data_IF_306501892459
#
_entry.id   IF_306501892459
#
_cell.length_a   1.000
_cell.length_b   1.000
_cell.length_c   1.000
_cell.angle_alpha   90.00
_cell.angle_beta   90.00
_cell.angle_gamma   90.00
#
_symmetry.space_group_name_H-M   'P 1'
#
loop_
_entity.id
_entity.type
_entity.pdbx_description
1 polymer ?
#
# COMPACT_ATOMS: atom_id res chain seq x y z
N UNK A 1 -14.54 10.66 -48.83
CA UNK A 1 -14.24 11.82 -49.32
C UNK A 1 -13.43 12.04 -47.72
N UNK A 2 -12.22 11.74 -46.89
CA UNK A 2 -11.01 12.54 -47.01
C UNK A 2 -11.29 13.27 -45.64
N UNK A 3 -10.50 12.59 -44.94
CA UNK A 3 -9.43 13.35 -44.02
C UNK A 3 -9.91 14.15 -42.91
N UNK A 4 -9.80 13.80 -41.09
CA UNK A 4 -9.23 14.48 -40.39
C UNK A 4 -8.77 13.49 -39.00
N UNK A 5 -7.32 12.63 -39.67
CA UNK A 5 -7.17 12.36 -38.53
C UNK A 5 -6.65 13.04 -37.63
N UNK A 6 -6.98 13.29 -36.28
CA UNK A 6 -6.66 14.03 -35.29
C UNK A 6 -5.36 12.64 -34.71
N UNK A 7 -4.31 13.36 -35.15
CA UNK A 7 -2.88 12.48 -34.76
C UNK A 7 -2.71 12.59 -33.35
N UNK A 8 -2.48 12.06 -32.25
CA UNK A 8 -2.20 12.26 -30.28
C UNK A 8 -1.05 12.86 -30.87
N UNK A 9 -0.84 14.00 -29.99
CA UNK A 9 0.44 14.73 -29.92
C UNK A 9 1.36 13.64 -28.94
N UNK A 10 1.83 13.03 -29.48
CA UNK A 10 2.60 12.29 -28.37
C UNK A 10 3.64 13.20 -27.24
N UNK A 11 3.28 12.95 -26.14
CA UNK A 11 3.73 13.85 -24.97
C UNK A 11 4.82 12.84 -25.25
N UNK A 12 6.32 13.39 -25.52
CA UNK A 12 7.81 12.65 -25.04
C UNK A 12 8.15 13.11 -23.89
N UNK A 13 7.62 12.84 -22.75
CA UNK A 13 7.53 12.37 -21.30
C UNK A 13 9.04 11.60 -21.59
N UNK A 14 9.35 10.13 -22.23
CA UNK A 14 10.39 9.57 -21.58
C UNK A 14 11.80 9.49 -22.14
N UNK A 15 11.67 10.50 -23.88
CA UNK A 15 13.78 10.65 -24.53
C UNK A 15 13.99 12.05 -23.74
N UNK A 16 13.20 12.66 -23.67
CA UNK A 16 13.69 14.30 -23.28
C UNK A 16 13.70 15.08 -21.59
N UNK A 17 12.55 14.18 -20.55
CA UNK A 17 12.17 14.39 -19.83
C UNK A 17 12.66 13.39 -18.63
N UNK A 18 12.81 13.15 -17.20
CA UNK A 18 13.02 12.67 -16.35
C UNK A 18 12.76 12.80 -14.81
N UNK A 19 11.69 12.22 -14.90
CA UNK A 19 11.25 12.14 -12.93
C UNK A 19 12.35 12.42 -12.07
N UNK A 20 12.92 13.36 -11.36
CA UNK A 20 14.03 12.86 -9.87
C UNK A 20 14.07 12.53 -8.99
N UNK A 21 13.79 12.73 -7.74
CA UNK A 21 14.03 13.58 -6.47
C UNK A 21 15.04 14.71 -6.74
N UNK A 22 14.18 15.74 -5.93
CA UNK A 22 14.55 16.55 -5.73
C UNK A 22 15.86 16.89 -5.13
N UNK A 23 17.16 17.65 -5.52
CA UNK A 23 18.24 17.33 -4.57
C UNK A 23 18.76 17.93 -2.78
N UNK A 24 18.19 17.27 -2.31
CA UNK A 24 18.27 17.34 -0.79
C UNK A 24 16.78 16.67 -0.12
N UNK A 25 15.85 16.55 -1.18
CA UNK A 25 14.35 16.33 -0.44
C UNK A 25 14.86 14.82 -0.03
N UNK A 26 13.87 14.85 0.87
CA UNK A 26 13.89 13.12 1.66
C UNK A 26 13.05 12.52 1.67
N UNK A 27 12.80 11.15 1.37
CA UNK A 27 11.58 10.41 1.92
C UNK A 27 11.02 10.54 2.96
N UNK A 28 10.02 10.78 3.06
CA UNK A 28 9.43 10.89 4.67
C UNK A 28 8.68 9.19 4.29
N UNK A 29 9.26 7.50 5.12
CA UNK A 29 8.38 6.42 4.91
C UNK A 29 7.15 6.96 6.05
N UNK A 30 6.18 6.44 5.32
CA UNK A 30 4.84 6.72 6.12
C UNK A 30 4.20 5.29 6.01
N UNK A 31 4.87 4.48 5.28
CA UNK A 31 4.13 2.85 5.19
C UNK A 31 5.43 1.78 4.18
N UNK A 32 5.07 0.34 4.97
CA UNK A 32 5.92 -0.23 4.69
C UNK A 32 5.13 -1.87 4.23
N UNK A 33 5.24 -2.64 3.17
CA UNK A 33 4.48 -3.71 3.11
C UNK A 33 6.23 -4.69 2.46
N UNK A 34 6.03 -6.30 3.72
CA UNK A 34 6.81 -6.97 3.31
C UNK A 34 6.48 -8.08 3.08
N UNK A 35 6.60 -9.69 3.21
CA UNK A 35 6.27 -10.81 2.05
C UNK A 35 5.93 -11.68 2.89
N UNK A 36 4.65 -12.12 2.92
CA UNK A 36 4.02 -12.21 1.51
C UNK A 36 2.91 -11.08 1.95
N UNK A 37 2.56 -10.47 0.78
CA UNK A 37 1.02 -9.13 0.95
C UNK A 37 0.22 -9.54 0.27
N UNK A 38 -1.38 -8.74 0.57
CA UNK A 38 -2.43 -9.19 -0.46
C UNK A 38 -3.09 -7.93 -1.83
N UNK A 39 -2.80 -8.38 -2.15
CA UNK A 39 -3.07 -7.29 -3.46
C UNK A 39 -3.99 -6.28 -3.05
N UNK A 40 -4.52 -4.83 -3.54
CA UNK A 40 -3.04 -4.20 -4.94
C UNK A 40 -1.45 -3.62 -3.83
N UNK A 41 -1.33 -3.98 -2.75
CA UNK A 41 -0.09 -4.02 -1.69
C UNK A 41 0.54 -4.84 -2.83
N UNK A 42 2.21 -4.38 -3.15
CA UNK A 42 3.32 -4.68 -3.54
C UNK A 42 4.27 -4.99 -2.84
N UNK A 43 4.67 -6.42 -2.91
CA UNK A 43 5.68 -6.87 -1.75
C UNK A 43 7.01 -6.12 -1.55
N UNK A 44 7.34 -6.10 -0.43
CA UNK A 44 8.80 -5.37 -0.07
C UNK A 44 8.37 -3.86 -0.79
N UNK A 45 7.36 -3.13 -0.66
CA UNK A 45 7.26 -1.88 -1.01
C UNK A 45 7.00 -0.90 0.38
N UNK A 46 7.59 -0.07 0.06
CA UNK A 46 7.95 1.14 1.04
C UNK A 46 7.15 2.21 -0.02
N UNK A 47 6.05 2.97 1.17
CA UNK A 47 5.07 3.95 0.90
C UNK A 47 5.51 5.44 1.29
N UNK A 48 5.57 6.46 0.79
CA UNK A 48 6.44 7.26 1.21
C UNK A 48 6.05 8.53 0.49
N UNK A 49 6.52 9.61 1.10
CA UNK A 49 6.20 11.35 0.79
C UNK A 49 7.56 11.92 -0.07
N UNK A 50 7.89 12.87 -0.57
CA UNK A 50 9.05 12.96 -1.63
C UNK A 50 8.71 14.21 -2.46
N UNK A 51 9.64 15.36 -2.78
CA UNK A 51 9.25 16.13 -3.62
C UNK A 51 10.35 15.71 -4.38
N UNK A 52 9.36 16.00 -6.09
CA UNK A 52 10.31 15.89 -7.20
C UNK A 52 10.59 17.06 -8.18
N UNK A 53 11.59 16.51 -8.79
CA UNK A 53 12.08 17.90 -10.12
C UNK A 53 11.43 17.04 -11.48
N UNK A 54 11.40 17.42 -12.63
CA UNK A 54 10.67 17.68 -13.80
C UNK A 54 12.32 18.08 -14.43
N UNK A 55 13.29 16.90 -15.22
CA UNK A 55 14.08 17.37 -15.63
C UNK A 55 14.46 17.45 -16.77
N UNK A 56 14.85 18.04 -17.99
CA UNK A 56 15.18 17.81 -19.41
C UNK A 56 16.66 17.58 -19.30
N UNK A 57 16.33 16.80 -20.32
CA UNK A 57 18.25 15.58 -20.28
C UNK A 57 18.53 16.76 -21.57
N UNK A 58 17.31 17.05 -22.69
CA UNK A 58 18.25 18.14 -23.62
C UNK A 58 18.88 19.26 -23.33
N UNK A 59 18.21 20.31 -22.30
CA UNK A 59 18.73 21.02 -21.69
C UNK A 59 19.85 21.22 -20.41
N UNK A 60 19.82 20.32 -19.96
CA UNK A 60 20.54 19.78 -18.56
C UNK A 60 19.80 20.76 -17.29
N UNK A 61 18.18 20.95 -17.39
CA UNK A 61 17.60 21.96 -16.60
C UNK A 61 16.46 21.39 -16.06
N UNK A 62 16.52 21.72 -14.64
CA UNK A 62 14.92 21.72 -14.38
C UNK A 62 14.11 22.33 -14.97
N UNK A 63 12.93 21.61 -15.10
CA UNK A 63 11.39 22.40 -15.26
C UNK A 63 10.67 23.20 -14.58
N UNK A 64 10.75 21.89 -13.72
CA UNK A 64 9.69 22.63 -12.63
C UNK A 64 9.79 21.10 -10.86
N UNK A 65 8.93 21.66 -10.26
CA UNK A 65 9.03 20.66 -9.22
C UNK A 65 7.65 20.32 -8.48
N UNK A 66 7.47 19.20 -7.96
CA UNK A 66 6.26 18.44 -7.39
C UNK A 66 6.59 17.89 -6.20
N UNK A 67 4.69 17.81 -5.44
CA UNK A 67 5.25 16.45 -4.05
C UNK A 67 4.59 15.63 -4.52
N UNK A 68 4.93 14.67 -4.04
CA UNK A 68 3.86 13.30 -4.91
C UNK A 68 3.96 12.63 -3.40
N UNK A 69 2.92 11.35 -3.31
CA UNK A 69 2.76 10.15 -2.49
C UNK A 69 3.61 9.34 -3.42
N UNK A 70 4.51 8.67 -3.09
CA UNK A 70 5.17 7.30 -3.51
C UNK A 70 5.15 6.21 -3.27
N UNK A 71 5.48 5.29 -3.95
CA UNK A 71 5.41 3.83 -3.56
C UNK A 71 7.04 3.12 -4.39
N UNK A 72 7.50 2.79 -3.62
CA UNK A 72 8.45 1.86 -4.19
C UNK A 72 8.52 0.58 -3.58
N UNK A 73 9.08 -0.02 -4.76
CA UNK A 73 9.43 -1.59 -4.75
C UNK A 73 10.99 -1.97 -5.12
N UNK A 74 11.61 -2.37 -4.67
CA UNK A 74 12.89 -2.89 -5.50
C UNK A 74 12.82 -4.10 -5.36
N UNK A 75 13.02 -4.74 -6.60
CA UNK A 75 13.39 -6.13 -7.45
C UNK A 75 14.56 -7.06 -6.73
N UNK A 76 14.55 -7.88 -6.29
CA UNK A 76 15.45 -9.10 -6.42
C UNK A 76 16.38 -9.36 -7.33
N UNK A 77 16.14 -8.76 -8.33
CA UNK A 77 16.45 -9.38 -10.10
C UNK A 77 17.17 -7.59 -10.43
N UNK A 78 17.08 -6.84 -9.99
CA UNK A 78 17.27 -5.79 -10.64
C UNK A 78 16.22 -4.83 -11.63
N UNK A 79 14.83 -5.26 -11.29
CA UNK A 79 13.62 -4.40 -11.42
C UNK A 79 13.28 -3.81 -10.79
N UNK A 80 12.91 -2.62 -10.58
CA UNK A 80 12.42 -1.73 -9.30
C UNK A 80 11.15 -0.96 -9.71
N UNK A 81 10.43 -0.56 -9.15
CA UNK A 81 9.33 0.20 -9.58
C UNK A 81 8.89 1.13 -8.46
N UNK A 82 8.12 2.04 -9.34
CA UNK A 82 8.19 3.57 -8.37
C UNK A 82 6.95 3.92 -9.31
N UNK A 83 6.09 4.60 -7.83
CA UNK A 83 4.63 4.47 -8.20
C UNK A 83 4.28 6.00 -7.93
N UNK A 84 3.73 6.81 -8.41
CA UNK A 84 3.69 8.41 -8.01
C UNK A 84 2.44 8.95 -7.79
N UNK A 85 1.45 9.54 -6.74
CA UNK A 85 0.85 10.48 -6.86
C UNK A 85 0.75 11.73 -6.72
N UNK A 86 1.16 12.80 -7.48
CA UNK A 86 1.33 14.22 -7.55
C UNK A 86 0.15 14.79 -6.90
N UNK A 87 0.75 15.76 -5.68
CA UNK A 87 -0.38 15.85 -4.29
C UNK A 87 -0.25 17.07 -4.59
N UNK A 88 0.54 18.00 -5.04
CA UNK A 88 0.68 19.52 -4.94
C UNK A 88 1.88 20.22 -6.30
N UNK A 89 1.36 21.24 -6.63
CA UNK A 89 2.65 21.57 -7.55
C UNK A 89 2.90 22.54 -7.37
N UNK A 90 4.52 22.59 -7.50
CA UNK A 90 5.47 23.28 -6.43
C UNK A 90 6.00 24.61 -7.20
N UNK A 91 6.77 24.72 -8.50
CA UNK A 91 6.75 24.69 -9.53
C UNK A 91 6.74 24.61 -11.40
N UNK A 92 6.96 25.49 -12.13
CA UNK A 92 6.62 24.88 -13.26
C UNK A 92 5.58 25.44 -13.67
N UNK A 93 4.96 24.75 -15.07
CA UNK A 93 3.21 24.87 -15.46
C UNK A 93 3.00 23.59 -15.80
N UNK A 94 2.03 23.51 -14.76
CA UNK A 94 1.16 22.22 -14.51
C UNK A 94 0.58 22.17 -15.78
N UNK A 95 0.62 20.18 -16.21
CA UNK A 95 -0.12 20.18 -17.26
C UNK A 95 0.27 19.27 -18.08
N UNK A 96 -0.78 18.71 -19.43
CA UNK A 96 -0.77 17.11 -19.81
C UNK A 96 0.80 17.21 -21.09
N UNK A 97 1.40 18.48 -21.24
CA UNK A 97 1.90 18.38 -22.31
C UNK A 97 2.93 18.23 -22.03
N UNK A 98 4.09 18.52 -23.38
CA UNK A 98 5.92 18.13 -23.31
C UNK A 98 6.61 19.31 -22.51
N UNK A 99 7.34 18.89 -21.28
CA UNK A 99 7.99 19.66 -20.38
C UNK A 99 6.93 20.32 -19.74
N UNK A 100 5.38 20.07 -19.28
CA UNK A 100 4.84 20.89 -18.36
C UNK A 100 5.09 19.74 -16.98
N UNK A 101 4.74 20.52 -15.57
CA UNK A 101 5.33 18.93 -14.75
C UNK A 101 3.75 18.61 -14.53
N UNK A 102 3.60 17.27 -14.35
CA UNK A 102 2.04 16.51 -13.95
C UNK A 102 1.09 17.33 -13.08
N UNK A 103 -0.08 17.48 -13.51
CA UNK A 103 -0.76 18.25 -12.52
C UNK A 103 -0.97 17.25 -11.20
N UNK A 104 -1.62 17.96 -9.88
CA UNK A 104 -2.15 17.65 -9.27
C UNK A 104 -3.48 15.86 -9.72
N UNK A 105 -3.03 15.35 -9.06
CA UNK A 105 -4.26 13.91 -9.28
C UNK A 105 -3.73 12.93 -10.52
N UNK A 106 -2.60 13.17 -11.02
CA UNK A 106 -1.78 12.64 -11.69
C UNK A 106 -1.18 11.34 -11.15
N UNK A 107 -1.74 10.07 -11.49
CA UNK A 107 -0.93 8.48 -11.49
C UNK A 107 0.42 8.65 -12.38
N UNK A 108 1.61 8.26 -11.94
CA UNK A 108 2.79 7.81 -13.04
C UNK A 108 3.22 6.37 -11.89
N UNK A 109 3.38 5.31 -12.67
CA UNK A 109 4.19 3.96 -12.82
C UNK A 109 5.32 4.39 -13.54
N UNK A 110 6.75 4.18 -12.72
CA UNK A 110 7.71 3.56 -13.80
C UNK A 110 8.31 2.70 -13.23
N UNK A 111 8.43 1.35 -14.41
CA UNK A 111 8.93 0.04 -13.68
C UNK A 111 10.44 -0.03 -14.48
N UNK A 112 11.24 0.07 -13.91
CA UNK A 112 12.69 -0.01 -14.57
C UNK A 112 13.18 -2.16 -14.46
N UNK A 113 13.22 -2.64 -15.53
CA UNK A 113 13.80 -3.63 -15.77
C UNK A 113 15.05 -3.94 -15.93
N UNK A 114 16.00 -3.16 -15.75
CA UNK A 114 17.65 -3.16 -15.93
C UNK A 114 17.84 -3.21 -17.27
N UNK A 115 18.88 -2.97 -17.41
CA UNK A 115 19.68 -3.14 -18.73
C UNK A 115 19.30 -1.64 -19.80
N UNK A 116 18.56 -0.86 -19.47
CA UNK A 116 17.49 0.37 -20.21
C UNK A 116 16.46 -0.58 -20.94
N UNK A 117 15.94 -1.52 -20.05
CA UNK A 117 14.54 -1.41 -20.32
C UNK A 117 13.53 -1.20 -19.33
N UNK A 118 12.44 -0.18 -19.59
CA UNK A 118 11.42 0.70 -18.66
C UNK A 118 10.24 0.83 -19.49
N UNK A 119 9.36 0.54 -18.69
CA UNK A 119 7.91 0.86 -18.96
C UNK A 119 7.67 1.86 -17.88
N UNK A 120 6.90 2.61 -18.85
CA UNK A 120 6.02 4.35 -18.03
C UNK A 120 4.58 4.43 -18.43
N UNK A 121 4.00 4.33 -17.32
CA UNK A 121 2.81 4.64 -17.64
C UNK A 121 2.11 5.61 -16.92
N UNK A 122 1.29 6.51 -17.23
CA UNK A 122 1.09 8.23 -17.03
C UNK A 122 -0.52 8.32 -17.05
N UNK A 123 -0.90 8.52 -16.32
CA UNK A 123 -2.68 8.83 -16.32
C UNK A 123 -2.39 10.27 -15.85
N UNK A 124 -2.46 11.47 -16.55
CA UNK A 124 -2.23 12.97 -16.59
C UNK A 124 -3.36 13.80 -15.94
N UNK A 125 -3.55 13.63 -15.08
CA UNK A 125 -5.50 14.31 -14.47
C UNK A 125 -5.01 15.84 -15.49
N UNK A 126 -6.83 16.40 -16.25
CA UNK A 126 -6.80 16.81 -16.81
C UNK A 126 -8.59 17.37 -16.78
N UNK A 127 -8.94 18.79 -16.89
CA UNK A 127 -10.80 19.39 -16.66
C UNK A 127 -10.98 18.77 -18.14
N UNK A 128 -10.47 18.62 -19.04
CA UNK A 128 -11.17 18.02 -20.15
C UNK A 128 -11.15 16.28 -20.27
N UNK A 129 -10.51 15.70 -19.37
CA UNK A 129 -10.16 14.50 -19.33
C UNK A 129 -9.20 14.17 -19.58
N UNK A 130 -8.48 12.95 -18.77
CA UNK A 130 -7.38 12.85 -18.35
C UNK A 130 -6.29 11.96 -19.83
N UNK A 131 -4.79 12.44 -19.88
CA UNK A 131 -4.31 11.95 -20.61
C UNK A 131 -3.42 10.63 -20.18
N UNK A 132 -4.10 9.32 -20.56
CA UNK A 132 -3.51 8.10 -20.21
C UNK A 132 -2.50 7.64 -21.19
N UNK A 133 -1.26 7.29 -21.34
CA UNK A 133 0.13 6.90 -22.07
C UNK A 133 0.43 6.27 -21.08
N UNK A 134 1.04 5.10 -22.27
CA UNK A 134 2.05 4.06 -21.43
C UNK A 134 3.46 4.25 -22.80
N UNK A 135 4.62 4.40 -21.85
CA UNK A 135 6.29 4.33 -22.68
C UNK A 135 6.02 3.13 -22.60
N UNK A 136 7.48 2.58 -23.51
CA UNK A 136 8.20 1.43 -23.86
C UNK A 136 9.69 1.65 -23.81
N UNK A 137 10.36 2.21 -22.86
CA UNK A 137 11.78 2.27 -23.24
C UNK A 137 12.82 1.17 -22.96
N UNK A 138 13.65 1.29 -24.50
CA UNK A 138 14.58 0.20 -24.87
C UNK A 138 15.79 0.64 -25.12
N UNK A 139 16.89 -0.14 -25.44
CA UNK A 139 18.02 0.22 -25.42
C UNK A 139 18.29 0.99 -26.91
N UNK A 140 17.40 0.70 -27.87
CA UNK A 140 17.07 1.00 -29.19
C UNK A 140 16.23 2.12 -29.23
N UNK A 141 15.67 2.46 -28.38
CA UNK A 141 14.61 4.06 -28.10
C UNK A 141 13.54 3.32 -27.51
N UNK A 142 12.75 4.85 -27.66
CA UNK A 142 11.51 4.54 -26.67
C UNK A 142 10.04 4.81 -27.80
N UNK A 143 8.96 4.11 -27.69
CA UNK A 143 8.03 3.54 -28.37
C UNK A 143 6.49 4.09 -27.12
N UNK A 144 5.47 4.45 -27.42
CA UNK A 144 4.44 5.02 -26.78
C UNK A 144 3.28 4.37 -27.53
N UNK A 145 2.45 3.86 -26.43
CA UNK A 145 0.97 3.70 -27.11
C UNK A 145 -0.16 4.54 -25.85
N UNK A 146 -1.43 4.86 -26.29
CA UNK A 146 -2.87 5.26 -25.38
C UNK A 146 -2.49 4.18 -24.43
N UNK A 147 -3.35 4.60 -22.93
CA UNK A 147 -3.16 3.57 -22.36
C UNK A 147 -4.81 3.82 -22.20
N UNK A 148 -5.55 2.57 -21.67
CA UNK A 148 -7.34 2.05 -21.92
C UNK A 148 -7.53 2.38 -20.34
N UNK A 149 -6.51 2.27 -19.40
CA UNK A 149 -7.19 2.35 -17.75
C UNK A 149 -6.42 3.63 -17.64
N UNK A 150 -7.21 3.89 -16.54
CA UNK A 150 -7.25 5.69 -16.28
C UNK A 150 -6.83 5.73 -14.47
N UNK A 151 -5.62 5.36 -14.22
CA UNK A 151 -5.66 5.71 -12.90
C UNK A 151 -6.08 6.33 -12.13
N UNK A 152 -5.84 8.13 -12.96
CA UNK A 152 -6.04 9.63 -11.98
C UNK A 152 -8.16 9.54 -12.44
N UNK A 153 -8.33 8.41 -13.11
CA UNK A 153 -9.81 8.73 -12.76
C UNK A 153 -10.63 7.98 -11.35
N UNK A 154 -11.33 9.15 -10.92
CA UNK A 154 -11.66 8.94 -9.64
C UNK A 154 -10.59 8.95 -8.54
N UNK A 155 -9.65 9.09 -8.66
CA UNK A 155 -8.13 8.60 -7.71
C UNK A 155 -7.50 9.99 -7.38
N UNK A 156 -7.65 10.97 -6.67
CA UNK A 156 -7.26 12.36 -6.21
C UNK A 156 -8.32 13.45 -5.57
N UNK A 157 -7.32 14.31 -5.25
CA UNK A 157 -7.89 15.41 -4.42
C UNK A 157 -9.79 15.58 -5.26
N UNK A 158 -10.07 14.86 -6.15
CA UNK A 158 -11.42 14.93 -6.76
C UNK A 158 -11.94 13.28 -6.74
N UNK A 159 -12.02 12.82 -5.46
CA UNK A 159 -11.97 11.51 -5.42
C UNK A 159 -13.35 11.36 -5.81
N UNK A 160 -13.72 10.19 -6.43
CA UNK A 160 -14.91 9.70 -7.32
C UNK A 160 -15.86 9.03 -5.59
N UNK A 161 -15.09 8.64 -5.07
CA UNK A 161 -15.65 8.59 -3.61
C UNK A 161 -16.55 9.57 -3.17
N UNK A 162 -17.55 9.40 -3.64
CA UNK A 162 -18.66 10.53 -3.03
C UNK A 162 -20.03 9.57 -3.42
N UNK A 163 -20.25 8.21 -3.98
CA UNK A 163 -21.12 7.26 -4.07
C UNK A 163 -21.87 7.07 -2.62
N UNK A 164 -23.32 7.05 -2.08
CA UNK A 164 -23.78 6.64 -0.56
C UNK A 164 -23.39 5.44 -0.59
N UNK A 165 -23.28 4.73 0.23
CA UNK A 165 -23.24 3.22 0.65
C UNK A 165 -24.52 3.07 0.79
N UNK A 166 -25.60 2.36 0.33
CA UNK A 166 -26.76 1.85 0.55
C UNK A 166 -26.46 0.51 1.35
N UNK A 167 -27.20 1.03 2.71
CA UNK A 167 -27.49 -0.41 3.93
C UNK A 167 -28.66 -0.87 3.63
N UNK A 168 -29.10 -1.79 3.69
CA UNK A 168 -30.64 -2.99 3.57
C UNK A 168 -31.35 -2.25 4.73
N UNK A 169 -31.52 -1.62 5.87
CA UNK A 169 -32.13 -1.30 7.12
C UNK A 169 -32.50 0.53 6.62
N UNK A 170 -32.54 0.55 5.59
CA UNK A 170 -33.45 2.22 4.95
C UNK A 170 -32.34 3.42 5.35
N UNK A 171 -30.74 2.97 5.81
CA UNK A 171 -29.89 4.08 5.99
C UNK A 171 -28.49 4.15 4.93
N UNK A 172 -28.03 4.65 4.78
CA UNK A 172 -26.75 4.78 4.06
C UNK A 172 -25.51 5.60 4.94
N UNK A 173 -24.34 5.34 4.50
CA UNK A 173 -23.03 6.37 5.22
C UNK A 173 -22.53 6.84 3.71
N UNK A 174 -22.21 7.56 3.93
CA UNK A 174 -21.00 8.79 2.82
C UNK A 174 -20.57 9.64 3.26
N UNK A 175 -19.29 9.69 2.43
CA UNK A 175 -18.03 10.91 2.89
C UNK A 175 -18.92 12.04 3.38
N UNK A 176 -18.78 12.77 4.36
CA UNK A 176 -18.84 14.19 5.10
C UNK A 176 -19.18 14.93 3.90
N UNK A 177 -20.05 15.75 3.94
CA UNK A 177 -20.19 16.97 2.68
C UNK A 177 -19.34 18.11 2.97
N UNK A 178 -18.47 18.05 1.98
CA UNK A 178 -17.68 19.30 2.24
C UNK A 178 -16.31 18.78 2.90
N UNK A 179 -15.69 18.03 3.35
CA UNK A 179 -14.46 17.16 3.72
C UNK A 179 -14.36 16.26 2.56
N UNK A 180 -13.42 17.13 2.02
CA UNK A 180 -12.45 15.67 1.24
C UNK A 180 -11.82 14.77 1.96
N UNK A 181 -11.55 13.32 1.52
CA UNK A 181 -10.29 12.07 1.87
C UNK A 181 -9.03 13.11 2.15
N UNK A 182 -8.15 12.87 3.28
CA UNK A 182 -7.25 12.97 3.08
C UNK A 182 -6.63 12.15 3.02
N UNK A 183 -5.28 12.02 1.62
CA UNK A 183 -4.83 11.15 1.27
C UNK A 183 -3.55 11.12 2.04
N UNK A 184 -2.79 9.69 1.97
CA UNK A 184 -1.72 9.69 3.19
C UNK A 184 -0.46 9.15 2.52
N UNK A 185 -1.42 7.58 1.43
CA UNK A 185 0.03 6.81 0.56
C UNK A 185 -0.68 6.96 -0.54
N UNK A 186 0.17 6.04 -1.09
CA UNK A 186 -0.33 5.37 -2.91
C UNK A 186 0.14 4.27 -2.82
N UNK A 187 -0.33 3.29 -3.92
CA UNK A 187 0.15 1.62 -3.90
C UNK A 187 -0.36 1.20 -5.42
N UNK A 188 0.13 0.01 -5.51
CA UNK A 188 -0.24 -0.91 -6.76
C UNK A 188 0.58 -0.82 -8.23
N UNK A 189 0.11 -1.64 -8.68
CA UNK A 189 1.17 -1.71 -10.14
C UNK A 189 0.39 -1.02 -11.35
N UNK A 190 0.18 0.12 -11.52
CA UNK A 190 -0.71 0.45 -12.54
C UNK A 190 -0.01 0.09 -14.14
N UNK A 191 -1.08 -0.22 -15.03
CA UNK A 191 -2.13 0.05 -15.17
C UNK A 191 -2.81 -1.34 -14.70
N UNK A 192 -2.56 -2.37 -14.16
CA UNK A 192 -2.81 -3.46 -13.38
C UNK A 192 -3.92 -3.12 -12.59
N UNK A 193 -3.61 -2.40 -11.59
CA UNK A 193 -4.26 -1.72 -10.27
C UNK A 193 -3.68 -0.52 -9.45
N UNK A 194 -5.05 -0.07 -8.87
CA UNK A 194 -3.80 1.25 -7.85
C UNK A 194 -4.66 1.15 -6.65
N UNK A 195 -3.68 1.49 -5.72
CA UNK A 195 -4.58 1.79 -3.91
C UNK A 195 -4.32 3.41 -4.00
N UNK A 196 -5.31 3.94 -3.29
CA UNK A 196 -5.35 5.00 -2.58
C UNK A 196 -5.18 5.11 -1.24
N UNK A 197 -4.51 5.86 0.05
CA UNK A 197 -5.05 5.55 1.17
C UNK A 197 -5.01 6.69 1.96
N UNK A 198 -5.87 6.45 2.92
CA UNK A 198 -6.18 7.82 3.55
C UNK A 198 -7.24 7.63 4.14
N UNK A 199 -7.58 8.86 5.29
CA UNK A 199 -8.63 8.86 6.25
C UNK A 199 -9.90 9.76 5.83
N UNK A 200 -10.93 9.40 6.17
CA UNK A 200 -12.16 10.33 5.70
C UNK A 200 -12.97 10.19 6.90
N UNK A 201 -13.68 11.07 7.14
CA UNK A 201 -15.01 11.21 7.81
C UNK A 201 -16.16 11.15 7.06
N UNK A 202 -17.01 10.35 7.93
CA UNK A 202 -18.50 9.75 6.85
C UNK A 202 -19.69 10.06 8.07
N UNK A 203 -20.97 10.32 7.58
CA UNK A 203 -21.82 10.48 7.57
C UNK A 203 -22.67 9.57 7.56
N UNK A 204 -23.56 8.93 8.64
CA UNK A 204 -24.79 7.83 8.51
C UNK A 204 -26.31 8.70 8.28
N UNK A 205 -27.15 8.47 7.68
CA UNK A 205 -28.20 9.21 6.98
C UNK A 205 -29.22 8.37 6.99
N UNK A 206 -30.42 8.66 7.47
CA UNK A 206 -31.76 8.40 6.89
C UNK A 206 -32.26 8.14 5.77
N UNK A 207 -32.07 7.42 5.04
CA UNK A 207 -32.32 7.42 3.37
C UNK A 207 -33.73 8.07 2.82
N UNK A 208 -34.85 7.33 3.96
CA UNK A 208 -35.86 8.42 3.83
C UNK A 208 -36.21 9.96 3.28
N UNK A 209 -35.46 10.89 4.24
CA UNK A 209 -35.33 12.24 4.32
C UNK A 209 -33.94 12.92 4.39
N UNK A 210 -32.47 12.17 3.83
CA UNK A 210 -31.59 12.27 3.82
C UNK A 210 -30.97 13.43 5.02
N UNK A 211 -31.23 12.83 6.22
CA UNK A 211 -30.94 13.30 7.42
C UNK A 211 -29.79 12.65 8.33
N UNK A 212 -28.47 13.16 8.07
CA UNK A 212 -27.78 12.63 9.26
C UNK A 212 -27.82 12.21 10.28
N UNK A 213 -28.10 11.34 10.75
CA UNK A 213 -28.08 10.59 12.10
C UNK A 213 -27.25 10.57 13.25
N UNK A 214 -25.82 10.44 12.58
CA UNK A 214 -24.22 10.25 13.01
C UNK A 214 -22.98 10.32 12.32
N UNK A 215 -21.80 10.38 12.83
CA UNK A 215 -20.69 10.37 11.56
C UNK A 215 -19.48 9.45 12.55
N UNK A 216 -18.80 8.85 11.91
CA UNK A 216 -17.54 8.58 12.36
C UNK A 216 -16.06 8.35 11.57
N UNK A 217 -15.10 8.79 12.16
CA UNK A 217 -13.88 8.87 10.66
C UNK A 217 -13.11 7.14 10.64
N UNK A 218 -12.64 7.12 9.66
CA UNK A 218 -12.27 5.92 9.07
C UNK A 218 -11.07 6.14 8.98
N UNK A 219 -9.71 5.03 8.19
CA UNK A 219 -8.87 4.92 7.52
C UNK A 219 -9.86 4.36 6.42
N UNK A 220 -9.53 4.75 5.01
CA UNK A 220 -9.97 4.02 3.65
C UNK A 220 -8.86 4.05 2.71
N UNK A 221 -9.06 3.00 2.13
CA UNK A 221 -8.03 2.44 0.97
C UNK A 221 -9.10 2.14 -0.26
N UNK A 222 -9.12 2.95 -1.54
CA UNK A 222 -9.75 2.72 -2.56
C UNK A 222 -8.79 2.10 -3.43
N UNK A 223 -9.43 0.97 -3.96
CA UNK A 223 -8.74 0.58 -5.71
C UNK A 223 -9.56 0.60 -6.54
N UNK A 224 -8.83 0.39 -7.67
CA UNK A 224 -9.31 0.08 -8.67
C UNK A 224 -8.34 -0.65 -9.54
N UNK A 225 -8.91 -1.03 -10.79
CA UNK A 225 -8.10 -2.45 -11.57
C UNK A 225 -8.46 -2.03 -13.23
N UNK A 226 -7.57 -2.69 -13.82
CA UNK A 226 -8.17 -2.84 -15.22
C UNK A 226 -8.63 -3.24 -16.02
N UNK A 227 -9.68 -3.86 -15.03
CA UNK A 227 -10.89 -4.55 -15.24
C UNK A 227 -12.33 -4.02 -15.21
N UNK A 228 -12.00 -2.58 -14.50
CA UNK A 228 -13.22 -1.74 -14.14
C UNK A 228 -13.93 -2.34 -12.94
N UNK A 229 -13.45 -2.46 -11.79
CA UNK A 229 -13.37 -3.16 -10.19
C UNK A 229 -13.30 -1.78 -9.79
N UNK A 230 -14.07 -1.23 -8.75
CA UNK A 230 -13.47 -0.87 -7.54
C UNK A 230 -13.69 -1.04 -6.69
N UNK A 231 -12.87 -0.63 -5.20
CA UNK A 231 -13.07 -1.35 -4.00
C UNK A 231 -13.01 -0.05 -2.68
N UNK A 232 -13.92 0.11 -1.95
CA UNK A 232 -13.58 0.30 -0.66
C UNK A 232 -13.72 0.27 0.57
N UNK A 233 -12.42 0.23 0.92
CA UNK A 233 -12.36 -0.82 2.00
C UNK A 233 -12.16 0.50 3.60
N UNK A 234 -12.95 0.53 4.54
CA UNK A 234 -12.93 0.91 5.61
C UNK A 234 -12.42 0.37 6.67
N UNK A 235 -11.84 1.01 7.63
CA UNK A 235 -11.70 0.75 8.92
C UNK A 235 -11.98 2.07 9.71
N UNK A 236 -12.93 1.40 10.61
CA UNK A 236 -13.66 2.12 11.77
C UNK A 236 -12.50 2.61 12.81
N UNK A 237 -11.95 4.08 13.02
CA UNK A 237 -11.02 4.68 13.69
C UNK A 237 -11.54 5.13 14.72
N UNK A 238 -12.50 6.41 14.73
CA UNK A 238 -13.61 6.70 15.86
C UNK A 238 -14.89 7.10 16.00
N UNK A 239 -15.58 6.94 16.82
CA UNK A 239 -16.70 7.37 17.22
C UNK A 239 -16.87 9.18 17.13
N UNK A 240 -17.56 9.50 16.11
CA UNK A 240 -17.80 11.04 15.98
C UNK A 240 -19.31 11.42 16.83
N UNK A 241 -20.57 10.93 16.31
CA UNK A 241 -21.71 11.07 17.16
C UNK A 241 -22.64 10.17 16.42
N UNK A 242 -23.72 9.81 17.22
CA UNK A 242 -24.62 9.17 17.02
C UNK A 242 -24.70 8.08 18.08
N UNK A 243 -25.37 6.82 18.01
CA UNK A 243 -25.60 5.81 18.68
C UNK A 243 -24.73 4.44 18.25
N UNK A 244 -23.35 4.33 18.48
CA UNK A 244 -22.45 3.15 18.03
C UNK A 244 -23.31 1.80 18.09
N UNK A 245 -23.43 1.01 17.32
CA UNK A 245 -23.85 -0.25 17.51
C UNK A 245 -23.72 -1.43 16.04
N UNK A 246 -25.18 -1.82 16.07
CA UNK A 246 -25.54 -2.68 15.24
C UNK A 246 -27.28 -2.69 14.86
N UNK A 247 -27.63 -1.40 15.65
CA UNK A 247 -29.24 -1.66 15.58
C UNK A 247 -29.33 -0.57 13.78
N UNK A 248 -30.47 -0.71 13.40
CA UNK A 248 -30.63 0.18 12.03
C UNK A 248 -30.43 1.68 12.44
N UNK A 249 -29.01 2.31 11.16
CA UNK A 249 -29.35 3.57 11.92
C UNK A 249 -28.02 4.05 12.95
N UNK A 250 -27.73 2.53 13.58
CA UNK A 250 -26.41 3.38 14.39
C UNK A 250 -24.91 3.59 13.55
N UNK A 251 -24.32 4.29 13.60
CA UNK A 251 -23.09 4.02 13.47
C UNK A 251 -22.29 3.30 13.67
N UNK A 252 -21.13 2.62 12.96
CA UNK A 252 -20.66 1.42 13.05
C UNK A 252 -19.28 2.04 14.19
N UNK A 253 -19.67 0.92 15.09
CA UNK A 253 -18.65 0.93 16.25
C UNK A 253 -16.84 1.45 15.74
N UNK A 254 -15.75 1.76 16.89
CA UNK A 254 -14.67 1.57 16.35
C UNK A 254 -14.30 0.10 16.36
N UNK A 255 -13.21 -0.01 15.39
CA UNK A 255 -13.02 -1.69 15.20
C UNK A 255 -13.22 -2.36 14.08
N UNK A 256 -14.86 -1.68 13.78
CA UNK A 256 -15.51 -1.94 12.27
C UNK A 256 -14.53 -2.17 11.54
N UNK A 257 -14.76 -2.88 10.41
CA UNK A 257 -13.93 -3.03 8.93
C UNK A 257 -15.11 -3.52 8.29
N UNK A 258 -15.24 -2.76 7.14
CA UNK A 258 -15.98 -2.59 5.70
C UNK A 258 -15.09 -2.41 4.35
N UNK A 259 -15.85 -3.50 2.99
CA UNK A 259 -15.59 -3.31 1.94
C UNK A 259 -16.66 -3.18 1.08
N UNK A 260 -16.22 -2.23 0.38
CA UNK A 260 -17.70 -2.31 -0.98
C UNK A 260 -17.29 -2.62 -2.10
N UNK A 261 -16.91 -4.00 -2.54
CA UNK A 261 -16.70 -4.00 -4.08
C UNK A 261 -17.84 -3.51 -4.97
N UNK A 262 -17.66 -2.96 -5.74
CA UNK A 262 -17.99 -2.07 -7.14
C UNK A 262 -17.88 -3.34 -8.14
N UNK A 263 -18.63 -4.12 -8.97
CA UNK A 263 -18.15 -4.54 -10.01
C UNK A 263 -18.61 -3.73 -11.04
N UNK A 264 -17.79 -3.73 -12.54
CA UNK A 264 -18.26 -2.94 -13.83
C UNK A 264 -19.41 -2.37 -13.65
N UNK A 265 -20.40 -3.14 -13.25
CA UNK A 265 -22.10 -2.33 -12.75
C UNK A 265 -22.41 -1.70 -11.73
N UNK A 266 -22.13 -0.14 -11.32
CA UNK A 266 -21.78 -0.22 -10.06
C UNK A 266 -23.55 0.00 -9.46
N UNK A 267 -24.46 -0.69 -10.13
CA UNK A 267 -25.33 -1.19 -9.09
C UNK A 267 -25.26 -2.47 -8.76
N UNK A 268 -24.06 -2.85 -9.37
CA UNK A 268 -24.11 -4.38 -8.36
C UNK A 268 -23.02 -4.42 -7.78
N UNK A 269 -22.84 -4.69 -5.81
CA UNK A 269 -21.94 -4.28 -5.34
C UNK A 269 -21.97 -5.39 -4.18
N UNK A 270 -21.21 -5.51 -3.67
CA UNK A 270 -20.71 -6.80 -2.58
C UNK A 270 -20.50 -5.58 -1.20
N UNK A 271 -21.17 -5.92 -0.38
CA UNK A 271 -20.98 -5.04 0.99
C UNK A 271 -20.42 -6.40 1.88
N UNK A 272 -18.90 -6.63 1.94
CA UNK A 272 -18.60 -7.18 3.38
C UNK A 272 -18.28 -6.50 4.66
N UNK A 273 -18.97 -7.02 5.78
CA UNK A 273 -18.73 -5.90 7.12
C UNK A 273 -18.32 -7.19 8.73
N UNK A 274 -17.43 -6.46 8.87
CA UNK A 274 -16.66 -7.00 10.33
C UNK A 274 -17.07 -6.26 11.15
N UNK A 275 -18.09 -6.18 12.37
CA UNK A 275 -18.57 -4.79 13.79
C UNK A 275 -18.38 -6.04 14.79
N UNK A 276 -17.60 -5.24 15.63
CA UNK A 276 -16.81 -5.77 16.76
C UNK A 276 -18.49 -5.86 17.72
N UNK A 277 -18.55 -6.42 18.70
CA UNK A 277 -19.37 -6.46 19.90
C UNK A 277 -18.91 -7.08 20.70
N UNK A 278 -19.70 -6.66 22.34
CA UNK A 278 -19.14 -7.52 23.11
C UNK A 278 -19.41 -9.10 23.51
N UNK A 279 -19.71 -9.68 22.81
CA UNK A 279 -20.07 -11.11 22.21
C UNK A 279 -19.15 -11.35 21.53
N UNK A 280 -18.45 -10.68 20.83
CA UNK A 280 -17.35 -11.48 19.63
C UNK A 280 -17.92 -10.46 18.12
N UNK A 281 -17.35 -10.81 17.13
CA UNK A 281 -17.79 -10.05 16.14
C UNK A 281 -18.76 -10.66 15.48
N UNK A 282 -19.26 -9.70 14.67
CA UNK A 282 -20.92 -9.81 13.90
C UNK A 282 -19.93 -9.99 12.58
N UNK A 283 -20.16 -10.84 11.72
CA UNK A 283 -19.76 -10.52 10.11
C UNK A 283 -20.99 -10.75 8.99
N UNK A 284 -21.55 -10.08 8.52
CA UNK A 284 -22.20 -9.80 7.11
C UNK A 284 -21.12 -9.80 5.97
N UNK A 285 -21.90 -10.61 4.46
CA UNK A 285 -21.76 -10.61 3.51
C UNK A 285 -22.40 -10.45 2.83
N UNK A 286 -23.02 -9.29 1.71
CA UNK A 286 -24.24 -8.86 0.93
C UNK A 286 -23.84 -8.59 -0.27
N UNK A 287 -24.53 -9.47 -1.26
CA UNK A 287 -24.25 -9.01 -2.48
C UNK A 287 -25.41 -7.95 -3.18
N UNK A 288 -25.61 -6.84 -3.06
CA UNK A 288 -26.68 -5.86 -3.31
C UNK A 288 -26.53 -5.93 -5.00
N UNK A 289 -28.04 -6.02 -5.44
CA UNK A 289 -28.26 -6.41 -6.97
C UNK A 289 -29.75 -5.10 -7.28
N UNK A 290 -30.07 -4.85 -8.04
CA UNK A 290 -31.29 -4.19 -8.60
C UNK A 290 -32.31 -5.20 -8.48
N UNK A 291 -31.98 -6.16 -8.29
CA UNK A 291 -33.22 -7.32 -8.02
C UNK A 291 -33.36 -7.79 -6.54
N UNK A 292 -32.62 -7.62 -5.53
CA UNK A 292 -33.02 -7.90 -4.14
C UNK A 292 -31.60 -8.16 -3.97
N UNK A 293 -31.45 -8.11 -2.58
CA UNK A 293 -30.22 -8.53 -1.92
C UNK A 293 -29.97 -10.31 -1.51
N UNK A 294 -28.79 -10.13 -1.39
CA UNK A 294 -28.28 -11.85 -1.16
C UNK A 294 -27.42 -11.89 -0.14
N UNK A 295 -27.72 -12.48 0.84
CA UNK A 295 -27.03 -12.97 2.05
C UNK A 295 -25.64 -13.81 1.59
N UNK A 296 -24.07 -13.93 2.00
CA UNK A 296 -23.23 -14.96 1.49
C UNK A 296 -22.92 -15.45 2.59
N UNK A 297 -23.34 -16.59 3.29
CA UNK A 297 -22.58 -17.03 4.32
C UNK A 297 -21.25 -17.18 4.47
N UNK A 298 -20.27 -16.42 5.22
CA UNK A 298 -19.30 -16.54 4.96
C UNK A 298 -18.49 -16.21 6.71
N UNK A 299 -17.68 -17.32 7.26
CA UNK A 299 -17.32 -16.90 8.51
C UNK A 299 -15.82 -16.33 8.38
N UNK A 300 -15.34 -15.30 7.60
CA UNK A 300 -14.45 -14.99 7.79
C UNK A 300 -13.85 -13.62 7.94
N UNK A 301 -13.31 -13.44 9.19
CA UNK A 301 -13.12 -12.37 10.14
C UNK A 301 -11.55 -11.74 9.82
N UNK A 302 -11.65 -10.86 8.36
CA UNK A 302 -10.64 -10.01 8.05
C UNK A 302 -10.14 -8.76 9.10
N UNK A 303 -10.19 -8.80 10.63
CA UNK A 303 -10.10 -7.84 11.65
C UNK A 303 -8.47 -9.16 12.44
N UNK A 304 -8.82 -10.44 11.68
CA UNK A 304 -7.80 -10.97 12.23
C UNK A 304 -6.76 -10.53 11.50
N UNK A 305 -6.56 -9.84 11.11
CA UNK A 305 -5.40 -9.40 9.94
C UNK A 305 -4.08 -8.37 11.22
N UNK A 306 -5.30 -8.00 12.31
CA UNK A 306 -4.73 -6.99 13.66
C UNK A 306 -4.44 -7.91 14.73
N UNK A 307 -4.30 -9.24 14.37
CA UNK A 307 -3.19 -10.08 15.74
C UNK A 307 -2.19 -9.99 15.50
N UNK A 308 -1.75 -9.29 16.57
CA UNK A 308 0.28 -8.83 16.73
C UNK A 308 0.25 -10.39 17.19
N UNK A 309 1.78 -10.92 17.07
CA UNK A 309 2.08 -12.05 17.19
C UNK A 309 3.25 -11.75 18.12
N UNK A 310 3.89 -12.61 19.14
CA UNK A 310 5.55 -12.37 19.65
C UNK A 310 5.68 -13.79 18.49
N UNK A 311 7.05 -13.48 18.63
CA UNK A 311 7.82 -14.74 17.63
C UNK A 311 9.25 -15.17 17.81
N UNK A 312 9.95 -16.33 18.34
CA UNK A 312 11.23 -16.44 18.40
C UNK A 312 12.04 -16.24 17.42
N UNK A 313 13.24 -15.96 17.27
CA UNK A 313 14.50 -16.00 16.78
C UNK A 313 14.96 -17.12 16.64
N UNK A 314 14.83 -18.26 15.27
CA UNK A 314 15.42 -19.44 15.50
C UNK A 314 16.66 -19.55 15.32
N UNK A 315 17.82 -18.52 15.36
CA UNK A 315 19.16 -18.56 15.54
C UNK A 315 19.64 -17.86 16.75
N UNK A 316 18.95 -17.87 17.78
CA UNK A 316 19.51 -17.38 18.95
C UNK A 316 18.60 -18.07 20.12
N UNK A 317 17.11 -17.93 20.51
CA UNK A 317 16.08 -18.04 20.80
C UNK A 317 15.54 -16.76 21.59
N UNK A 318 16.04 -15.63 21.16
CA UNK A 318 15.20 -14.28 21.57
C UNK A 318 13.95 -14.54 21.35
N UNK A 319 13.22 -13.74 21.70
CA UNK A 319 11.65 -13.29 21.04
C UNK A 319 11.73 -12.15 20.92
N UNK A 320 10.73 -11.29 19.70
CA UNK A 320 10.49 -10.03 19.91
C UNK A 320 8.88 -10.33 20.17
N UNK A 321 8.48 -9.31 20.86
CA UNK A 321 7.53 -9.41 21.45
C UNK A 321 6.84 -7.74 21.47
N UNK A 322 5.47 -7.59 20.85
CA UNK A 322 5.02 -6.44 20.99
C UNK A 322 4.27 -5.86 21.97
N UNK A 323 5.16 -4.16 22.32
CA UNK A 323 4.53 -3.35 23.86
C UNK A 323 3.22 -2.71 23.38
N UNK A 324 2.41 -3.33 23.76
CA UNK A 324 0.82 -2.07 23.74
C UNK A 324 -0.20 -2.50 22.80
N UNK A 325 -0.54 -0.95 21.77
CA UNK A 325 -1.00 -1.74 21.13
C UNK A 325 -0.81 -1.08 19.92
N UNK A 326 -1.22 -1.13 18.66
CA UNK A 326 -0.18 -0.91 17.21
C UNK A 326 -1.01 0.23 16.74
N UNK A 327 -0.54 1.26 16.28
CA UNK A 327 -0.86 2.82 15.70
C UNK A 327 -1.37 2.64 14.43
N UNK A 328 -2.23 2.28 13.96
CA UNK A 328 -2.44 1.99 12.29
C UNK A 328 -2.27 3.18 11.97
N UNK A 329 -1.96 3.21 10.84
CA UNK A 329 -1.72 4.40 9.50
C UNK A 329 -2.23 3.72 8.36
N UNK A 330 -2.80 2.44 8.28
CA UNK A 330 -3.78 2.48 7.02
C UNK A 330 -3.98 1.03 7.05
N UNK A 331 -5.13 0.81 6.20
CA UNK A 331 -5.47 -0.66 5.99
C UNK A 331 -5.64 -1.07 4.33
N UNK A 332 -5.44 -2.16 3.78
CA UNK A 332 -5.84 -2.40 2.45
C UNK A 332 -6.32 -3.46 1.99
N UNK A 333 -6.57 -4.39 0.92
CA UNK A 333 -6.95 -5.78 0.94
C UNK A 333 -8.29 -5.31 -0.45
N UNK A 334 -9.12 -6.61 -0.13
CA UNK A 334 -10.35 -6.98 -1.16
C UNK A 334 -11.19 -8.16 -0.45
N UNK A 335 -11.40 -7.54 1.41
CA UNK A 335 -12.43 -8.74 2.14
C UNK A 335 -13.76 -9.21 1.15
N UNK A 336 -14.21 -10.45 1.48
CA UNK A 336 -13.81 -11.26 2.01
C UNK A 336 -12.74 -12.24 1.46
N UNK A 337 -11.77 -11.91 0.71
CA UNK A 337 -10.59 -12.66 0.18
C UNK A 337 -9.61 -12.52 0.84
N UNK A 338 -8.75 -11.07 1.06
CA UNK A 338 -8.17 -10.89 2.08
C UNK A 338 -8.15 -9.29 2.96
N UNK A 339 -7.13 -9.34 3.86
CA UNK A 339 -6.89 -7.72 4.41
C UNK A 339 -5.69 -7.34 4.65
N UNK A 340 -5.18 -6.23 5.24
CA UNK A 340 -3.95 -6.01 5.66
C UNK A 340 -4.04 -4.93 6.87
N UNK A 341 -3.31 -4.49 7.21
CA UNK A 341 -2.94 -3.46 8.22
C UNK A 341 -2.34 -3.26 7.89
N UNK A 342 -1.40 -1.55 8.47
CA UNK A 342 0.05 -1.54 8.45
C UNK A 342 -0.26 -0.05 9.59
N UNK A 343 1.52 -0.09 10.07
CA UNK A 343 1.30 1.00 11.46
C UNK A 343 2.59 1.00 11.75
N UNK A 344 2.66 1.37 13.11
CA UNK A 344 3.61 1.58 13.53
C UNK A 344 3.60 1.24 15.39
N UNK A 345 4.68 0.33 15.75
CA UNK A 345 4.81 -0.69 16.65
C UNK A 345 5.82 -0.57 18.13
N UNK A 346 5.95 -0.66 18.75
CA UNK A 346 7.01 -0.66 20.18
C UNK A 346 7.32 -2.26 20.01
N UNK A 347 8.60 -2.94 20.15
CA UNK A 347 9.04 -4.32 20.40
C UNK A 347 9.93 -4.43 21.51
N UNK A 348 9.50 -5.36 22.30
CA UNK A 348 10.56 -5.88 23.10
C UNK A 348 11.88 -6.91 22.42
N UNK A 349 12.62 -6.95 22.55
CA UNK A 349 13.34 -8.35 22.10
C UNK A 349 13.77 -8.47 24.18
N UNK A 350 13.47 -9.84 24.07
CA UNK A 350 13.50 -10.94 25.18
C UNK A 350 14.65 -11.93 25.04
N UNK A 351 15.52 -12.41 25.65
CA UNK A 351 16.01 -13.36 25.66
C UNK A 351 15.23 -14.78 26.08
N UNK A 352 15.68 -16.06 25.61
CA UNK A 352 15.22 -17.40 26.00
C UNK A 352 14.98 -17.39 27.46
N UNK A 353 15.04 -16.91 28.17
CA UNK A 353 14.04 -16.96 29.52
C UNK A 353 12.90 -15.68 29.89
N UNK A 354 13.12 -15.12 28.68
CA UNK A 354 11.74 -13.98 28.91
C UNK A 354 12.58 -12.91 29.61
N UNK A 355 13.37 -12.54 29.66
CA UNK A 355 13.95 -11.36 30.22
C UNK A 355 14.13 -10.23 28.91
N UNK A 356 13.65 -9.04 29.04
CA UNK A 356 13.68 -7.92 28.05
C UNK A 356 15.55 -7.17 28.16
N UNK A 357 15.49 -7.49 27.00
CA UNK A 357 17.02 -7.13 26.37
C UNK A 357 17.03 -5.51 26.19
N UNK A 358 16.14 -4.95 25.20
CA UNK A 358 15.82 -3.56 25.15
C UNK A 358 14.39 -3.36 24.33
N UNK A 359 14.06 -2.18 24.17
CA UNK A 359 12.89 -2.07 22.76
C UNK A 359 13.19 -1.61 21.87
N UNK A 360 12.92 -1.98 20.89
CA UNK A 360 12.90 -0.78 19.46
C UNK A 360 11.23 -0.24 18.81
N UNK A 361 11.92 0.39 17.78
CA UNK A 361 10.26 0.93 16.79
C UNK A 361 10.40 0.36 15.77
N UNK A 362 8.87 -0.29 15.57
CA UNK A 362 9.23 -0.61 14.02
C UNK A 362 7.86 -0.65 13.28
N UNK A 363 7.99 -0.31 11.54
CA UNK A 363 6.92 -0.03 10.83
C UNK A 363 6.31 -1.43 10.84
N UNK A 364 4.97 -2.07 10.80
CA UNK A 364 4.41 -3.13 10.84
C UNK A 364 3.19 -3.49 9.63
N UNK A 365 3.50 -4.21 9.25
CA UNK A 365 2.62 -4.45 7.98
C UNK A 365 1.71 -6.02 8.61
N UNK A 366 0.79 -6.55 8.78
CA UNK A 366 -0.04 -7.47 9.18
C UNK A 366 -0.75 -8.02 8.03
N UNK A 367 -1.06 -9.20 7.27
CA UNK A 367 -2.21 -9.29 6.68
C UNK A 367 -2.46 -11.27 6.47
N UNK A 368 -3.76 -11.13 6.44
CA UNK A 368 -4.31 -12.19 6.39
C UNK A 368 -4.15 -13.05 4.82
N UNK A 369 -3.91 -14.39 4.88
CA UNK A 369 -3.48 -15.21 3.41
C UNK A 369 -4.57 -14.90 2.29
N UNK A 370 -3.99 -15.17 1.22
CA UNK A 370 -5.06 -14.99 0.10
C UNK A 370 -6.27 -16.19 -0.05
N UNK A 371 -7.75 -16.31 0.03
CA UNK A 371 -8.59 -16.59 0.37
C UNK A 371 -8.66 -16.99 1.99
N UNK A 372 -8.50 -16.22 2.81
CA UNK A 372 -8.91 -16.08 4.05
C UNK A 372 -8.42 -17.20 4.67
N UNK A 373 -8.73 -18.37 4.28
CA UNK A 373 -9.01 -19.79 5.20
C UNK A 373 -7.94 -20.76 4.79
N UNK A 374 -7.24 -20.59 4.24
CA UNK A 374 -6.51 -21.82 4.56
C UNK A 374 -5.35 -21.47 5.94
N UNK A 375 -5.65 -20.44 6.48
CA UNK A 375 -5.28 -19.65 8.34
C UNK A 375 -4.14 -19.59 8.30
N UNK A 376 -3.77 -19.15 7.03
CA UNK A 376 -2.53 -18.09 7.29
C UNK A 376 -2.36 -16.62 7.37
N UNK A 377 -1.50 -16.24 8.09
CA UNK A 377 -1.25 -14.50 8.60
C UNK A 377 -0.10 -14.59 8.07
N UNK A 378 0.44 -13.30 7.94
CA UNK A 378 1.64 -12.80 7.77
C UNK A 378 1.85 -11.13 8.68
N UNK A 379 3.14 -11.33 9.31
CA UNK A 379 3.67 -9.89 9.84
C UNK A 379 4.90 -9.47 9.24
N UNK A 380 5.10 -8.13 9.05
CA UNK A 380 6.47 -7.55 8.27
C UNK A 380 7.06 -6.50 9.16
N UNK A 381 8.40 -6.41 9.83
CA UNK A 381 8.30 -5.79 10.55
C UNK A 381 9.87 -4.92 10.10
N UNK A 382 9.63 -3.84 10.01
CA UNK A 382 10.95 -2.83 9.45
C UNK A 382 11.46 -2.16 11.00
N UNK A 383 12.63 -2.25 11.14
CA UNK A 383 12.95 -1.21 12.39
C UNK A 383 13.42 0.02 11.78
N UNK A 384 12.68 1.03 12.57
CA UNK A 384 12.81 2.43 12.33
C UNK A 384 13.46 3.03 13.66
N UNK A 385 13.85 2.49 14.64
CA UNK A 385 14.58 2.88 15.81
C UNK A 385 14.83 1.77 16.74
N UNK A 386 16.25 2.35 17.36
CA UNK A 386 16.59 1.55 18.50
C UNK A 386 17.11 2.17 19.69
N UNK A 387 17.26 1.39 20.83
CA UNK A 387 17.37 2.32 21.70
C UNK A 387 18.48 1.12 22.92
N UNK A 388 19.49 1.40 22.79
CA UNK A 388 20.44 0.58 23.64
C UNK A 388 22.30 0.19 22.76
N UNK A 389 22.39 -0.88 23.04
CA UNK A 389 23.50 -1.94 22.61
C UNK A 389 22.73 -2.86 21.58
N UNK A 390 22.94 -1.97 19.79
CA UNK A 390 22.37 -2.84 18.43
C UNK A 390 23.59 -3.67 17.64
N UNK A 391 23.58 -4.12 16.97
CA UNK A 391 24.27 -5.49 16.39
C UNK A 391 23.45 -6.60 16.06
N UNK A 392 24.24 -7.34 15.59
CA UNK A 392 23.85 -8.24 14.97
C UNK A 392 24.52 -9.84 15.67
N UNK A 393 24.90 -9.60 16.98
CA UNK A 393 24.66 -10.63 17.87
C UNK A 393 23.78 -10.89 18.75
N UNK A 394 23.66 -12.16 19.74
CA UNK A 394 23.26 -12.13 20.46
C UNK A 394 22.97 -11.51 21.50
N UNK A 395 22.21 -10.49 22.39
CA UNK A 395 21.87 -9.62 23.64
C UNK A 395 22.29 -8.50 23.03
N UNK A 396 21.41 -8.15 21.46
CA UNK A 396 22.00 -6.51 20.84
C UNK A 396 20.29 -6.65 20.15
N UNK A 397 20.04 -5.68 19.98
CA UNK A 397 18.74 -5.22 19.44
C UNK A 397 19.58 -5.12 17.94
N UNK A 398 18.16 -5.19 17.06
CA UNK A 398 18.43 -5.11 15.82
C UNK A 398 18.83 -3.57 15.19
N UNK A 399 19.41 -3.52 14.18
CA UNK A 399 19.83 -2.19 14.13
C UNK A 399 18.59 -1.34 13.12
N UNK A 400 18.82 -0.29 12.89
CA UNK A 400 17.58 0.70 12.45
C UNK A 400 17.81 -0.09 10.69
N UNK A 401 16.82 -0.51 10.23
CA UNK A 401 16.76 -1.03 8.77
C UNK A 401 17.23 -2.90 8.59
N UNK A 402 16.72 -2.97 9.79
CA UNK A 402 16.76 -4.50 9.66
C UNK A 402 15.29 -4.97 9.58
N UNK A 403 15.51 -5.83 8.89
CA UNK A 403 13.59 -6.40 8.31
C UNK A 403 13.40 -7.99 9.28
N UNK A 404 12.35 -8.18 9.37
CA UNK A 404 11.79 -9.63 10.03
C UNK A 404 10.17 -10.31 9.08
N UNK A 405 10.38 -10.65 8.25
CA UNK A 405 9.10 -11.87 8.00
C UNK A 405 8.31 -12.65 8.40
N UNK A 406 7.57 -12.80 9.46
CA UNK A 406 6.80 -14.28 9.71
C UNK A 406 5.64 -14.65 8.90
N UNK A 407 5.56 -15.67 8.41
CA UNK A 407 4.04 -16.10 7.93
C UNK A 407 3.87 -17.39 8.74
N UNK A 408 2.68 -17.27 9.81
CA UNK A 408 2.10 -18.17 10.55
C UNK A 408 1.41 -19.20 9.21
N UNK A 409 1.23 -20.48 9.75
CA UNK A 409 0.53 -21.54 9.15
C UNK A 409 -0.16 -22.16 10.15
N UNK A 410 -0.82 -22.93 9.71
CA UNK A 410 -1.70 -23.97 10.30
C UNK A 410 -1.10 -24.92 11.43
N UNK A 411 -1.49 -25.03 12.30
CA UNK A 411 -0.80 -26.59 13.08
C UNK A 411 0.76 -26.39 13.69
N UNK A 412 0.37 -24.89 13.53
CA UNK A 412 1.74 -24.25 14.77
C UNK A 412 3.52 -24.46 13.83
N UNK A 413 3.14 -24.30 11.88
CA UNK A 413 4.20 -23.86 11.64
C UNK A 413 4.44 -22.59 11.63
N UNK A 414 5.62 -22.02 11.21
CA UNK A 414 5.73 -20.46 10.76
C UNK A 414 7.31 -20.74 9.65
N UNK A 415 7.05 -19.71 9.11
CA UNK A 415 8.07 -19.37 8.22
C UNK A 415 8.92 -17.98 8.58
N UNK A 416 9.83 -17.81 9.45
CA UNK A 416 10.56 -16.36 9.84
C UNK A 416 12.02 -16.36 9.24
N UNK A 417 11.60 -15.48 8.42
CA UNK A 417 12.74 -14.49 7.58
C UNK A 417 13.27 -13.55 8.56
N UNK A 418 14.53 -13.09 9.03
CA UNK A 418 15.16 -12.25 9.13
C UNK A 418 16.26 -11.65 8.59
N UNK A 419 16.93 -10.55 8.08
CA UNK A 419 17.72 -9.41 7.52
C UNK A 419 17.99 -8.16 8.49
N UNK A 420 19.02 -8.80 9.42
CA UNK A 420 19.77 -7.93 10.05
C UNK A 420 20.97 -7.22 10.26
N UNK A 421 20.79 -5.93 9.78
CA UNK A 421 21.66 -4.85 9.63
C UNK A 421 23.13 -4.84 9.71
N UNK A 422 24.34 -5.08 9.54
CA UNK A 422 25.33 -5.04 9.99
C UNK A 422 25.96 -3.40 9.29
N UNK A 423 26.73 -2.78 10.59
CA UNK A 423 27.26 -1.69 10.88
C UNK A 423 28.84 -1.74 10.24
N UNK A 424 29.27 -2.84 10.08
CA UNK A 424 30.93 -3.19 9.73
C UNK A 424 30.77 -4.48 9.10
N UNK A 425 30.20 -4.77 8.59
CA UNK A 425 30.37 -5.90 7.43
C UNK A 425 28.96 -5.88 6.99
N UNK A 426 28.62 -8.01 6.25
CA UNK A 426 27.71 -7.99 5.71
C UNK A 426 26.45 -8.21 6.98
N UNK A 427 25.18 -7.98 6.28
CA UNK A 427 23.87 -8.13 6.74
C UNK A 427 24.12 -9.97 7.47
N UNK A 428 23.09 -9.75 8.49
CA UNK A 428 22.78 -11.48 9.13
C UNK A 428 21.54 -12.02 8.56
N UNK A 429 21.92 -13.07 7.94
CA UNK A 429 20.30 -12.99 6.61
C UNK A 429 20.02 -14.62 7.37
N UNK A 430 18.72 -14.79 7.68
CA UNK A 430 18.15 -16.07 7.72
C UNK A 430 16.49 -16.60 7.50
N UNK A 431 16.90 -17.62 6.60
CA UNK A 431 15.09 -18.29 7.03
C UNK A 431 15.00 -19.44 7.42
N UNK A 432 13.42 -19.64 7.61
CA UNK A 432 13.90 -21.20 8.84
C UNK A 432 12.37 -21.32 8.46
N UNK A 433 11.77 -22.66 8.58
CA UNK A 433 10.64 -22.95 8.54
C UNK A 433 10.88 -23.80 10.36
N UNK A 434 10.20 -23.02 11.08
CA UNK A 434 9.87 -24.00 12.15
C UNK A 434 8.53 -25.04 11.95
N UNK A 435 8.45 -25.92 13.14
CA UNK A 435 7.87 -27.15 13.06
C UNK A 435 7.50 -27.73 14.63
N UNK A 436 6.25 -28.55 14.70
CA UNK A 436 6.02 -28.87 15.90
C UNK A 436 7.24 -29.54 16.42
N UNK A 437 8.03 -30.48 14.99
CA UNK A 437 9.17 -32.09 15.28
C UNK A 437 10.67 -31.04 15.26
N UNK A 438 10.95 -29.71 15.06
CA UNK A 438 11.83 -29.35 15.02
C UNK A 438 12.14 -28.18 13.77
N UNK A 439 12.94 -26.94 13.44
CA UNK A 439 13.54 -26.45 12.44
C UNK A 439 14.15 -26.72 11.84
N UNK A 440 13.52 -26.36 10.35
CA UNK A 440 14.73 -26.56 9.12
C UNK A 440 15.18 -24.35 8.96
N UNK A 441 16.32 -24.28 8.55
CA UNK A 441 17.04 -23.22 7.53
C UNK A 441 16.44 -23.77 6.67
N UNK A 442 16.54 -22.69 5.75
CA UNK A 442 15.70 -22.34 4.07
C UNK A 442 16.94 -21.77 4.03
N UNK A 443 17.56 -22.21 2.81
CA UNK A 443 18.67 -21.38 1.63
C UNK A 443 18.15 -20.13 1.67
N UNK A 444 18.26 -18.88 1.60
CA UNK A 444 17.61 -18.10 1.01
C UNK A 444 19.09 -16.78 0.13
N UNK A 445 18.37 -15.87 -0.59
CA UNK A 445 19.51 -15.56 -1.52
C UNK A 445 18.45 -13.79 -1.18
N UNK A 446 17.98 -13.73 -0.43
CA UNK A 446 16.99 -12.45 -0.39
C UNK A 446 18.24 -11.81 0.91
N UNK A 447 17.88 -10.40 0.39
CA UNK A 447 18.94 -9.60 1.19
C UNK A 447 17.43 -8.19 1.25
N UNK A 448 16.40 -8.31 1.94
CA UNK A 448 15.94 -7.67 2.10
C UNK A 448 16.10 -6.01 2.49
N UNK A 449 16.75 -5.73 3.51
CA UNK A 449 17.82 -4.40 3.76
C UNK A 449 18.69 -3.64 2.82
N UNK A 450 19.40 -4.46 2.23
CA UNK A 450 19.93 -4.11 1.12
C UNK A 450 19.44 -2.46 0.37
N UNK A 451 18.18 -3.10 0.26
CA UNK A 451 17.36 -1.77 -0.18
C UNK A 451 17.50 -0.12 0.35
N UNK A 452 17.38 -0.67 1.90
CA UNK A 452 17.75 0.49 2.60
C UNK A 452 19.02 1.78 2.75
N UNK A 453 19.74 0.70 2.44
CA UNK A 453 21.05 1.18 2.18
C UNK A 453 21.53 1.67 1.60
N UNK A 454 20.90 1.97 0.05
CA UNK A 454 20.74 2.45 -1.30
C UNK A 454 20.59 4.24 -0.75
N UNK A 455 19.95 5.05 -0.21
CA UNK A 455 19.53 6.65 0.22
C UNK A 455 19.61 7.12 -1.41
N UNK A 456 19.77 6.11 -2.56
CA UNK A 456 19.39 6.46 -3.81
C UNK A 456 18.00 5.41 -4.31
N UNK A 457 17.17 6.12 -4.20
CA UNK A 457 16.09 5.60 -5.23
C UNK A 457 16.72 5.75 -6.37
N UNK A 458 16.63 4.63 -7.41
CA UNK A 458 16.86 4.13 -8.31
C UNK A 458 17.78 5.39 -9.73
N UNK A 459 19.12 5.55 -9.35
CA UNK A 459 19.62 6.62 -10.33
C UNK A 459 20.12 4.51 -11.09
N UNK A 460 19.97 3.84 -11.76
CA UNK A 460 21.34 3.07 -12.78
C UNK A 460 22.41 4.02 -13.51
N UNK A 461 22.44 4.87 -13.20
CA UNK A 461 23.91 5.74 -13.73
C UNK A 461 24.64 4.91 -14.35
N UNK A 462 24.63 4.07 -15.06
CA UNK A 462 25.72 3.26 -15.57
C UNK A 462 27.05 2.36 -14.82
N UNK A 463 27.02 1.06 -15.36
CA UNK A 463 28.09 0.47 -15.71
C UNK A 463 28.57 -0.08 -14.28
N UNK A 464 28.49 -1.27 -13.44
CA UNK A 464 29.32 -2.02 -13.09
C UNK A 464 28.46 -2.07 -11.51
N UNK A 465 27.85 -3.15 -11.35
CA UNK A 465 28.19 -4.70 -11.10
C UNK A 465 27.00 -5.55 -11.29
N UNK A 466 27.05 -6.48 -12.42
CA UNK A 466 26.41 -7.47 -12.42
C UNK A 466 27.36 -8.24 -13.50
N UNK A 467 28.69 -8.65 -13.10
CA UNK A 467 28.99 -10.10 -13.51
C UNK A 467 29.02 -11.02 -12.41
N UNK A 468 28.71 -12.31 -13.07
CA UNK A 468 28.63 -13.48 -12.40
C UNK A 468 27.09 -13.45 -11.44
N UNK A 469 26.09 -14.11 -11.73
CA UNK A 469 25.90 -15.03 -12.20
C UNK A 469 24.53 -15.39 -13.20
N UNK A 470 24.32 -16.13 -14.43
CA UNK A 470 23.45 -16.31 -14.88
C UNK A 470 23.84 -17.76 -15.15
N UNK A 471 22.90 -18.39 -14.37
CA UNK A 471 22.36 -19.99 -14.68
C UNK A 471 20.82 -20.35 -14.23
#
# INVERSE_FOLDING_TARGET
MLVAACLPTAVSVADSYQILPEPGSVEQITGFFGSPVTPPAVVNSFQGQQVFELFDKTTGQVVGTFDADESTNSSLYGAANQLLLVTNDLTGTAGTGSGDVPPVGSIINIADFGHGYQTIYAALASTDGDVVTKYLTTPFGTSSSPGYFDAALGHGILSADTQPVQLADGYYWAPATGIDENITSVGGLPPADIAIEGNQLFNVYDAANDHATGAFQALVTNTSDLVFNTTEEIYVTQDISGTAGTAAGDTPPVGTLMNVFYFADPQIYNLYEVTPTSSGNVISDTLVTPYGDFNIPLPYDATSAMDVHSFTLPTNGESIVPVGTEVLAGVNGVPPVDSSFHGYQEFALEDASGHTIGTFDGDVATTTGLFGNFGNSSEAILVTADSGNVGTAAGELPPVGSEFDVVYHPFGFETIYSDIVSTTGANVISETLVTPWGDFSMPTSMDLAAHLADSVLLVPGGLGELISNLF
#
